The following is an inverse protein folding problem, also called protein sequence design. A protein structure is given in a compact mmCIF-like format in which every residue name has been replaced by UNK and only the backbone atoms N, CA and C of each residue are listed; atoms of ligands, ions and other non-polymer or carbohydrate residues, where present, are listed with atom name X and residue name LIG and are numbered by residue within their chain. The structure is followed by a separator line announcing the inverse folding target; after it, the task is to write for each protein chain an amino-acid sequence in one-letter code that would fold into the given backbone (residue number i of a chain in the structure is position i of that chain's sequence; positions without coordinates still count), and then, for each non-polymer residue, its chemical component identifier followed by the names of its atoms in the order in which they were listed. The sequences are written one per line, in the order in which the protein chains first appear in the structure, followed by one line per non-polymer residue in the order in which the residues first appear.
data_IF_112258367562
#
_entry.id   IF_112258367562
#
_cell.length_a   1.000
_cell.length_b   1.000
_cell.length_c   1.000
_cell.angle_alpha   90.00
_cell.angle_beta   90.00
_cell.angle_gamma   90.00
#
_symmetry.space_group_name_H-M   'P 1'
#
loop_
_entity.id
_entity.type
_entity.pdbx_description
1 polymer ?
#
# COMPACT_ATOMS: atom_id res chain seq x y z
N UNK A 1 3.56 -22.30 2.60
CA UNK A 1 2.95 -20.85 2.03
C UNK A 1 3.75 -21.31 0.05
N UNK A 2 3.52 -20.26 -0.75
CA UNK A 2 4.28 -20.85 -1.65
C UNK A 2 4.07 -19.01 -2.14
N UNK A 3 5.22 -18.46 -2.67
CA UNK A 3 5.55 -17.14 -2.95
C UNK A 3 4.80 -16.79 -3.93
N UNK A 4 4.26 -15.35 -4.34
CA UNK A 4 4.18 -15.27 -6.16
C UNK A 4 2.34 -16.20 -5.85
N UNK A 5 1.76 -16.90 -4.37
CA UNK A 5 0.08 -17.74 -4.64
C UNK A 5 0.12 -16.38 -3.95
N UNK A 6 -1.79 -16.25 -4.15
CA UNK A 6 -2.06 -14.77 -2.85
C UNK A 6 -2.31 -15.86 -1.89
N UNK A 7 -2.74 -14.79 -0.41
CA UNK A 7 -3.37 -15.90 0.34
C UNK A 7 -4.93 -15.07 0.78
N UNK A 8 -5.17 -16.03 1.56
CA UNK A 8 -6.59 -15.83 2.05
C UNK A 8 -6.84 -14.28 2.68
N UNK A 9 -7.40 -13.09 2.31
CA UNK A 9 -7.22 -11.54 2.66
C UNK A 9 -8.27 -12.11 4.27
N UNK A 10 -7.52 -11.13 5.53
CA UNK A 10 -8.35 -11.33 6.52
C UNK A 10 -9.64 -10.41 6.41
N UNK A 11 -10.55 -10.90 6.39
CA UNK A 11 -11.71 -9.90 6.36
C UNK A 11 -12.55 -9.42 7.71
N UNK A 12 -12.98 -7.99 7.42
CA UNK A 12 -13.34 -7.21 8.92
C UNK A 12 -15.03 -7.43 8.63
N UNK A 13 -15.68 -7.74 9.62
CA UNK A 13 -16.83 -7.40 10.12
C UNK A 13 -17.37 -5.90 9.80
N UNK A 14 -18.83 -5.74 9.08
CA UNK A 14 -18.94 -3.87 9.50
C UNK A 14 -19.79 -4.19 11.06
N UNK A 15 -19.66 -3.04 11.77
CA UNK A 15 -20.56 -2.36 12.89
C UNK A 15 -21.39 -1.01 12.69
N UNK A 16 -22.15 -1.12 12.88
CA UNK A 16 -23.21 -0.16 12.90
C UNK A 16 -22.86 1.52 13.44
N UNK A 17 -21.81 1.31 14.41
CA UNK A 17 -21.40 2.75 14.88
C UNK A 17 -19.82 2.27 15.59
N UNK A 18 -18.80 3.54 15.80
CA UNK A 18 -17.38 3.48 16.05
C UNK A 18 -17.88 2.87 17.83
N UNK A 19 -18.58 3.19 18.63
CA UNK A 19 -18.81 2.78 19.73
C UNK A 19 -19.20 1.36 19.98
N UNK A 20 -19.41 1.02 19.37
CA UNK A 20 -19.65 -0.98 19.13
C UNK A 20 -18.67 -1.59 18.51
N UNK A 21 -18.05 -1.03 17.34
CA UNK A 21 -16.74 -1.05 17.23
C UNK A 21 -16.01 -1.63 18.00
N UNK A 22 -15.55 -0.14 18.96
CA UNK A 22 -14.50 -0.28 19.82
C UNK A 22 -14.74 -1.63 21.38
N UNK A 23 -15.95 -1.46 21.42
CA UNK A 23 -16.51 -2.21 22.25
C UNK A 23 -16.21 -3.43 22.70
N UNK A 24 -15.75 -3.97 21.67
CA UNK A 24 -15.40 -5.36 21.25
C UNK A 24 -14.22 -5.44 21.18
N UNK A 25 -12.92 -4.69 21.82
CA UNK A 25 -11.47 -4.40 21.74
C UNK A 25 -11.19 -3.80 23.27
N UNK A 26 -10.70 -4.21 24.00
CA UNK A 26 -9.69 -3.77 25.47
C UNK A 26 -8.85 -2.80 25.23
N UNK A 27 -8.27 -2.86 23.57
CA UNK A 27 -7.29 -2.18 23.30
C UNK A 27 -7.31 -2.44 21.41
N UNK A 28 -8.64 -1.55 20.80
CA UNK A 28 -8.68 -1.00 19.88
C UNK A 28 -7.25 -0.35 19.45
N UNK A 29 -7.12 0.58 18.16
CA UNK A 29 -6.14 0.39 18.19
C UNK A 29 -6.35 1.30 16.22
N UNK A 30 -6.87 2.78 15.73
CA UNK A 30 -7.15 3.11 14.85
C UNK A 30 -6.50 3.74 13.75
N UNK A 31 -7.75 3.34 12.70
CA UNK A 31 -6.86 3.89 10.93
C UNK A 31 -8.29 4.58 10.26
N UNK A 32 -7.26 5.00 9.26
CA UNK A 32 -7.88 5.34 8.31
C UNK A 32 -8.78 4.19 6.97
N UNK A 33 -9.76 4.14 6.98
CA UNK A 33 -10.76 3.33 5.51
C UNK A 33 -10.09 3.96 4.49
N UNK A 34 -9.32 3.80 3.42
CA UNK A 34 -9.49 4.42 2.23
C UNK A 34 -10.32 3.67 1.39
N UNK A 35 -10.92 4.57 0.03
CA UNK A 35 -11.42 4.07 -1.02
C UNK A 35 -10.25 3.75 -2.46
N UNK A 36 -10.50 2.21 -2.66
CA UNK A 36 -9.08 1.68 -3.63
C UNK A 36 -9.35 0.26 -4.06
N UNK A 37 -8.10 -0.09 -3.97
CA UNK A 37 -7.99 -1.55 -4.47
C UNK A 37 -7.15 -2.38 -3.04
N UNK A 38 -7.91 -3.01 -2.47
CA UNK A 38 -6.92 -3.78 -1.71
C UNK A 38 -6.44 -4.67 -2.69
N UNK A 39 -5.33 -4.76 -2.09
CA UNK A 39 -3.87 -5.81 -2.96
C UNK A 39 -2.49 -6.42 -1.76
N UNK A 40 -2.53 -7.37 -1.79
CA UNK A 40 -1.42 -7.88 -1.47
C UNK A 40 0.28 -7.93 -2.39
N UNK A 41 1.09 -7.14 -2.05
CA UNK A 41 2.22 -7.21 -2.46
C UNK A 41 3.38 -8.00 -2.32
N UNK A 42 3.46 -9.13 -3.09
CA UNK A 42 4.69 -10.11 -2.91
C UNK A 42 6.21 -9.60 -3.75
N UNK A 43 6.95 -9.56 -2.85
CA UNK A 43 8.18 -9.24 -3.38
C UNK A 43 9.23 -10.06 -3.29
N UNK A 44 10.16 -10.80 -4.27
CA UNK A 44 10.65 -11.35 -4.08
C UNK A 44 12.24 -11.12 -4.66
N UNK A 45 13.46 -11.70 -4.33
CA UNK A 45 14.50 -11.09 -4.84
C UNK A 45 14.31 -10.17 -6.29
N UNK A 46 13.85 -9.10 -6.08
CA UNK A 46 13.41 -8.15 -7.74
C UNK A 46 12.37 -7.81 -7.60
N UNK A 47 11.54 -8.99 -8.16
CA UNK A 47 10.47 -9.63 -9.14
C UNK A 47 9.23 -9.31 -7.54
N UNK A 48 8.48 -8.71 -8.06
CA UNK A 48 6.89 -8.05 -7.61
C UNK A 48 6.12 -8.14 -8.29
N UNK A 49 5.20 -9.16 -7.60
CA UNK A 49 3.57 -9.22 -8.13
C UNK A 49 2.61 -8.85 -7.15
N UNK A 50 1.57 -8.11 -7.86
CA UNK A 50 0.40 -7.55 -7.11
C UNK A 50 -0.81 -8.52 -7.33
N UNK A 51 -1.58 -8.84 -6.48
CA UNK A 51 -2.40 -9.48 -6.14
C UNK A 51 -3.43 -8.41 -5.98
N UNK A 52 -4.65 -8.89 -6.45
CA UNK A 52 -6.31 -8.11 -5.99
C UNK A 52 -6.93 -8.91 -4.68
N UNK A 53 -8.11 -8.16 -4.11
CA UNK A 53 -9.34 -9.27 -3.33
C UNK A 53 -9.55 -10.52 -3.77
N UNK A 54 -9.47 -10.52 -5.64
CA UNK A 54 -10.32 -11.39 -5.81
C UNK A 54 -9.23 -12.70 -6.41
N UNK A 55 -7.89 -11.83 -6.08
CA UNK A 55 -6.47 -12.87 -6.65
C UNK A 55 -5.98 -12.67 -8.26
N UNK A 56 -6.66 -12.12 -8.62
CA UNK A 56 -6.33 -11.70 -10.03
C UNK A 56 -4.95 -10.94 -9.69
N UNK A 57 -4.09 -11.28 -10.46
CA UNK A 57 -2.64 -10.77 -10.64
C UNK A 57 -2.93 -8.96 -11.61
N UNK A 58 -2.59 -8.27 -11.15
CA UNK A 58 -2.79 -6.64 -11.79
C UNK A 58 -1.62 -5.57 -11.39
N UNK A 59 -0.27 -6.59 -11.68
CA UNK A 59 1.19 -5.80 -11.80
C UNK A 59 1.25 -5.07 -12.39
N UNK A 60 0.75 -5.30 -13.91
CA UNK A 60 0.67 -4.56 -15.05
C UNK A 60 0.05 -3.53 -15.21
N UNK A 61 -1.13 -3.19 -14.17
CA UNK A 61 -2.09 -1.94 -14.27
C UNK A 61 -1.44 -1.05 -13.65
N UNK A 62 -0.25 -1.56 -12.47
CA UNK A 62 0.71 -0.77 -11.65
C UNK A 62 1.75 -0.98 -11.35
N UNK A 63 2.92 -0.90 -12.63
CA UNK A 63 4.12 -1.23 -12.71
C UNK A 63 4.97 -0.02 -11.79
N UNK A 64 4.61 1.04 -11.48
CA UNK A 64 5.31 2.05 -10.46
C UNK A 64 5.71 1.74 -9.17
N UNK A 65 4.44 0.99 -8.78
CA UNK A 65 4.68 0.31 -7.50
C UNK A 65 5.42 -1.04 -7.57
N UNK A 66 5.22 -1.91 -8.18
CA UNK A 66 6.12 -2.75 -8.65
C UNK A 66 7.92 -2.49 -8.74
N UNK A 67 8.06 -1.24 -9.47
CA UNK A 67 8.98 -0.83 -9.29
C UNK A 67 9.96 -0.08 -7.75
N UNK A 68 8.77 0.42 -7.30
CA UNK A 68 9.25 0.67 -5.95
C UNK A 68 9.39 0.20 -4.90
N UNK A 69 8.33 -1.40 -4.94
CA UNK A 69 8.76 -2.38 -3.99
C UNK A 69 9.78 -3.22 -4.22
N UNK A 70 10.24 -3.34 -4.92
CA UNK A 70 11.28 -4.05 -6.25
C UNK A 70 13.02 -3.34 -5.26
N UNK A 71 12.77 -2.64 -4.52
CA UNK A 71 14.10 -1.97 -3.87
C UNK A 71 13.55 -2.74 -2.22
N UNK A 72 12.99 -3.57 -2.02
CA UNK A 72 12.76 -4.44 -0.15
C UNK A 72 13.72 -4.92 -0.55
N UNK A 73 14.11 -5.08 0.57
CA UNK A 73 15.22 -6.01 1.45
C UNK A 73 15.14 -7.14 1.42
N UNK A 74 14.40 -7.65 1.39
CA UNK A 74 13.72 -9.02 2.25
C UNK A 74 12.78 -9.74 1.20
N UNK A 75 12.62 -11.06 0.86
CA UNK A 75 11.20 -11.69 0.31
C UNK A 75 10.33 -11.43 1.75
N UNK A 76 8.97 -10.43 1.17
CA UNK A 76 8.40 -10.54 1.76
C UNK A 76 6.77 -10.65 1.11
N UNK A 77 5.45 -10.75 2.34
CA UNK A 77 4.10 -10.35 1.56
C UNK A 77 3.37 -9.15 2.77
N UNK A 78 2.97 -8.00 1.92
CA UNK A 78 2.27 -7.13 2.24
C UNK A 78 0.69 -7.09 2.22
N UNK A 79 0.49 -6.82 2.48
CA UNK A 79 -1.57 -6.61 2.26
C UNK A 79 -1.85 -5.12 2.85
N UNK A 80 -2.38 -4.35 1.84
CA UNK A 80 -2.78 -3.09 1.79
C UNK A 80 -3.29 -2.56 0.67
N UNK A 81 -3.58 -1.47 0.56
CA UNK A 81 -4.54 -0.21 -0.58
C UNK A 81 -3.88 0.23 -1.38
N UNK A 82 -4.14 0.00 -2.40
CA UNK A 82 -4.35 0.79 -3.71
C UNK A 82 -5.14 1.95 -3.68
N UNK A 83 -4.38 3.00 -3.29
CA UNK A 83 -5.27 4.41 -3.42
C UNK A 83 -4.91 5.46 -4.73
N UNK A 84 -5.86 5.90 -5.38
CA UNK A 84 -5.47 7.04 -6.24
C UNK A 84 -5.41 8.80 -5.64
N UNK A 85 -3.77 8.93 -6.06
CA UNK A 85 -3.37 9.84 -5.24
C UNK A 85 -2.74 11.24 -5.71
N UNK A 86 -3.07 12.42 -5.45
CA UNK A 86 -2.67 13.60 -6.38
C UNK A 86 -1.83 13.92 -5.29
N UNK A 87 -0.62 14.27 -6.18
CA UNK A 87 0.81 15.27 -5.80
C UNK A 87 0.56 16.71 -5.92
N UNK A 88 0.05 17.74 -4.81
CA UNK A 88 -0.37 19.35 -5.54
C UNK A 88 0.99 19.73 -5.71
N UNK A 89 1.61 20.34 -7.51
CA UNK A 89 2.93 20.45 -7.27
C UNK A 89 3.90 21.32 -6.27
N UNK A 90 2.82 22.15 -5.59
CA UNK A 90 3.78 23.00 -4.56
C UNK A 90 3.40 22.52 -3.69
N UNK A 91 3.62 21.36 -3.06
CA UNK A 91 2.79 21.01 -1.66
C UNK A 91 4.31 19.37 -1.58
N UNK A 92 4.41 19.63 -0.34
CA UNK A 92 5.77 18.43 0.01
C UNK A 92 5.30 17.40 -0.78
N UNK A 93 5.86 16.01 -0.31
CA UNK A 93 5.26 14.99 -0.86
C UNK A 93 4.47 13.99 0.03
N UNK A 94 4.69 14.10 1.19
CA UNK A 94 3.95 13.78 1.94
C UNK A 94 2.35 14.32 1.96
N UNK A 95 2.39 15.46 1.79
CA UNK A 95 0.75 16.28 1.56
C UNK A 95 -0.03 16.54 0.25
N UNK A 96 -0.12 14.93 -0.53
CA UNK A 96 -0.41 14.87 -1.64
C UNK A 96 -2.05 13.98 -1.05
N UNK A 97 -3.22 13.78 -1.76
CA UNK A 97 -4.36 13.63 -1.27
C UNK A 97 -5.33 12.59 -2.28
N UNK A 98 -6.00 11.48 -1.06
CA UNK A 98 -6.66 10.66 -1.90
C UNK A 98 -7.47 11.31 -3.10
N UNK A 99 -8.11 10.60 -3.82
CA UNK A 99 -9.20 10.87 -5.10
C UNK A 99 -9.69 9.59 -5.08
N UNK A 100 -11.29 9.78 -5.25
CA UNK A 100 -11.91 8.91 -5.73
C UNK A 100 -11.55 7.32 -6.06
N UNK A 101 -12.41 6.16 -5.90
CA UNK A 101 -12.11 5.35 -6.77
C UNK A 101 -12.28 5.46 -8.04
N UNK A 102 -13.08 6.25 -8.69
CA UNK A 102 -13.38 6.06 -10.02
C UNK A 102 -11.88 6.87 -10.96
N UNK A 103 -11.41 6.96 -10.15
CA UNK A 103 -9.69 7.69 -10.92
C UNK A 103 -8.87 6.12 -11.25
N UNK A 104 -9.01 5.26 -10.37
CA UNK A 104 -8.69 3.62 -10.08
C UNK A 104 -9.30 3.33 -11.76
N UNK A 105 -10.42 3.41 -11.67
CA UNK A 105 -11.24 2.51 -12.87
C UNK A 105 -10.63 2.71 -14.29
N UNK A 106 -9.86 3.70 -14.48
CA UNK A 106 -9.24 4.04 -15.79
C UNK A 106 -7.82 3.08 -15.95
N UNK A 107 -7.90 2.60 -15.03
CA UNK A 107 -6.23 1.50 -14.92
C UNK A 107 -6.40 0.34 -15.11
N UNK A 108 -7.34 -0.27 -13.81
CA UNK A 108 -8.35 -1.66 -13.66
C UNK A 108 -8.27 -2.72 -15.29
N UNK A 109 -7.69 -3.90 -15.15
CA UNK A 109 -7.95 -4.50 -16.25
C UNK A 109 -6.69 -3.97 -17.65
N UNK A 110 -6.30 -3.44 -17.20
CA UNK A 110 -5.19 -2.56 -18.27
C UNK A 110 -4.13 -3.24 -18.20
N UNK A 111 -3.24 -4.22 -19.05
CA UNK A 111 -2.17 -4.57 -19.12
C UNK A 111 -0.91 -4.19 -19.62
N UNK A 112 -1.11 -2.35 -20.26
CA UNK A 112 0.03 -1.67 -20.57
C UNK A 112 -0.98 -0.45 -20.19
N UNK A 113 -0.07 0.46 -19.13
CA UNK A 113 -0.39 2.09 -18.80
C UNK A 113 0.81 2.50 -19.37
N UNK A 114 0.21 3.98 -20.06
CA UNK A 114 0.77 4.69 -20.48
C UNK A 114 1.70 6.01 -19.40
N UNK A 115 2.95 6.51 -19.34
CA UNK A 115 3.41 7.46 -18.40
C UNK A 115 2.75 8.74 -18.12
N UNK A 116 1.38 9.10 -19.19
CA UNK A 116 0.29 9.70 -19.43
C UNK A 116 -0.84 9.04 -18.14
N UNK A 117 -1.02 8.04 -18.34
CA UNK A 117 -2.25 7.42 -17.76
C UNK A 117 -1.45 7.71 -15.99
N UNK A 118 -0.10 7.01 -15.97
CA UNK A 118 0.63 7.19 -14.58
C UNK A 118 0.36 8.24 -14.11
N UNK A 119 0.31 9.32 -15.05
CA UNK A 119 0.55 11.21 -14.05
C UNK A 119 -1.15 11.05 -13.96
N UNK A 120 -1.93 11.12 -14.76
CA UNK A 120 -3.17 11.50 -14.53
C UNK A 120 -4.18 10.31 -13.57
N UNK A 121 -3.53 9.34 -13.32
CA UNK A 121 -3.99 8.49 -12.11
C UNK A 121 -3.40 8.07 -10.99
N UNK A 122 -1.99 8.79 -11.14
CA UNK A 122 -1.25 8.39 -9.65
C UNK A 122 -1.47 7.75 -9.01
N UNK A 123 -0.60 6.99 -8.06
CA UNK A 123 -1.84 6.17 -7.27
C UNK A 123 -0.37 6.05 -5.77
N UNK A 124 -1.07 5.28 -4.28
CA UNK A 124 -0.05 5.13 -3.84
C UNK A 124 -0.28 3.66 -2.79
N UNK A 125 0.24 3.11 -2.34
CA UNK A 125 0.36 1.95 -1.75
C UNK A 125 -0.09 2.33 -0.44
N UNK A 126 -0.67 1.72 0.30
CA UNK A 126 -0.96 1.93 1.98
C UNK A 126 -0.96 0.32 2.27
N UNK A 127 0.77 -0.22 2.76
CA UNK A 127 0.63 -1.08 3.54
C UNK A 127 0.25 -1.01 5.08
N UNK A 128 -0.73 -2.05 5.41
CA UNK A 128 -1.21 -2.00 6.95
C UNK A 128 -0.97 -3.13 7.38
N UNK A 129 -0.21 -4.34 7.02
CA UNK A 129 -0.07 -5.51 7.51
C UNK A 129 1.07 -6.42 6.77
N UNK A 130 2.00 -6.88 7.21
CA UNK A 130 3.07 -8.16 6.67
C UNK A 130 2.56 -9.55 7.16
N UNK A 131 2.50 -10.26 5.99
CA UNK A 131 1.85 -11.80 6.41
C UNK A 131 3.14 -12.21 6.35
N UNK A 132 4.27 -12.12 5.69
CA UNK A 132 5.70 -13.24 5.32
C UNK A 132 6.72 -11.94 4.97
N UNK A 133 8.03 -12.24 6.16
CA UNK A 133 9.27 -11.90 5.83
C UNK A 133 10.02 -12.44 6.06
N UNK A 134 11.28 -12.51 5.39
CA UNK A 134 12.58 -12.57 5.96
C UNK A 134 13.17 -14.51 5.91
N UNK A 135 11.95 -15.05 5.14
CA UNK A 135 11.37 -16.66 5.57
C UNK A 135 10.55 -17.39 6.13
N UNK A 136 9.87 -16.92 7.03
CA UNK A 136 9.08 -16.30 8.01
C UNK A 136 7.41 -16.50 7.25
N UNK A 137 6.45 -17.77 7.25
CA UNK A 137 5.20 -16.46 7.11
C UNK A 137 4.68 -16.06 8.88
N UNK A 138 4.22 -14.72 8.94
CA UNK A 138 4.25 -14.12 10.34
C UNK A 138 2.69 -13.77 10.63
N UNK A 139 1.85 -14.34 9.51
CA UNK A 139 0.14 -14.13 9.79
C UNK A 139 -0.35 -14.81 10.93
N UNK A 140 0.25 -16.09 11.75
CA UNK A 140 -0.41 -16.16 12.69
C UNK A 140 0.32 -15.73 14.08
N UNK A 141 1.53 -14.87 14.26
CA UNK A 141 2.15 -13.73 15.28
C UNK A 141 0.67 -12.50 15.40
N UNK A 142 0.59 -11.98 16.74
CA UNK A 142 -0.29 -11.11 17.18
C UNK A 142 -0.06 -9.91 16.31
N UNK A 143 -0.84 -8.89 15.98
CA UNK A 143 -1.05 -8.00 15.01
C UNK A 143 -0.10 -6.85 15.61
N UNK A 144 0.08 -6.51 16.97
CA UNK A 144 1.60 -5.70 17.04
C UNK A 144 2.42 -5.88 16.86
N UNK A 145 2.72 -7.32 16.66
CA UNK A 145 4.42 -7.87 16.07
C UNK A 145 4.40 -7.57 14.77
N UNK A 146 3.17 -8.03 13.82
CA UNK A 146 3.47 -7.57 12.41
C UNK A 146 3.42 -6.52 12.11
N UNK A 147 2.40 -5.13 13.08
CA UNK A 147 2.73 -4.10 12.77
C UNK A 147 4.56 -3.35 13.17
N UNK A 148 5.18 -3.89 14.02
CA UNK A 148 6.39 -3.57 14.56
C UNK A 148 7.53 -4.07 13.30
N UNK A 149 6.89 -5.53 13.16
CA UNK A 149 8.06 -5.93 11.62
C UNK A 149 7.87 -4.85 10.03
N UNK A 150 6.50 -4.52 10.02
CA UNK A 150 6.71 -3.32 8.69
C UNK A 150 6.76 -2.43 9.40
N UNK A 151 6.79 -1.53 10.01
CA UNK A 151 7.55 -0.28 10.50
C UNK A 151 9.24 -0.59 10.20
N UNK A 152 10.06 -1.94 10.47
CA UNK A 152 10.84 -1.93 10.86
C UNK A 152 11.72 -2.31 9.01
N UNK A 153 10.35 -3.09 8.46
CA UNK A 153 10.87 -3.38 6.97
C UNK A 153 10.45 -2.43 5.99
N UNK A 154 9.94 -1.32 6.54
CA UNK A 154 9.87 0.23 5.63
C UNK A 154 10.82 1.46 6.33
N UNK A 155 11.72 1.22 7.65
CA UNK A 155 12.21 1.88 8.09
C UNK A 155 13.64 1.20 6.97
N UNK A 156 13.90 -0.05 6.76
CA UNK A 156 15.24 -0.52 6.66
C UNK A 156 15.71 0.26 5.36
N UNK A 157 16.83 0.36 5.04
CA UNK A 157 17.94 0.37 3.92
C UNK A 157 17.22 -0.27 2.63
N UNK A 158 16.87 0.44 1.67
CA UNK A 158 16.43 0.03 -0.02
C UNK A 158 17.71 -0.57 -0.52
N UNK A 159 17.77 -2.02 -1.20
CA UNK A 159 18.19 -2.42 -2.37
C UNK A 159 18.10 -1.72 -3.74
N UNK A 160 18.48 -0.56 -3.99
CA UNK A 160 18.46 -0.02 -5.24
C UNK A 160 18.84 -1.02 -6.39
N UNK A 161 18.31 -1.24 -7.48
CA UNK A 161 19.07 -1.76 -8.45
C UNK A 161 19.94 -1.01 -9.49
N UNK A 162 21.19 -1.71 -9.11
CA UNK A 162 22.03 -0.78 -9.84
C UNK A 162 22.12 -0.53 -11.54
N UNK A 163 21.47 -1.09 -12.31
CA UNK A 163 21.14 -1.88 -13.50
C UNK A 163 20.19 -1.01 -14.39
N UNK A 164 18.94 -0.35 -13.50
CA UNK A 164 17.63 0.08 -13.83
C UNK A 164 17.92 1.49 -14.44
N UNK A 165 18.07 1.66 -15.59
CA UNK A 165 18.65 2.77 -16.20
C UNK A 165 17.27 4.12 -16.28
N UNK A 166 16.21 3.75 -15.52
CA UNK A 166 14.83 4.87 -15.30
C UNK A 166 15.10 4.89 -13.90
N UNK A 167 15.46 6.37 -13.47
CA UNK A 167 15.27 6.56 -11.96
C UNK A 167 13.85 5.92 -11.25
N UNK A 168 14.20 5.30 -10.29
CA UNK A 168 13.07 4.87 -9.45
C UNK A 168 11.78 5.84 -9.34
N UNK A 169 11.02 6.05 -10.08
CA UNK A 169 10.15 7.25 -10.00
C UNK A 169 9.36 7.35 -8.31
N UNK A 170 9.01 5.88 -8.04
CA UNK A 170 8.50 5.68 -6.91
C UNK A 170 9.24 6.10 -5.76
N UNK A 171 8.97 7.29 -4.79
CA UNK A 171 9.70 7.81 -3.52
C UNK A 171 8.99 6.91 -2.71
N UNK A 172 9.14 6.13 -2.30
CA UNK A 172 8.53 5.50 -0.64
C UNK A 172 8.55 6.58 0.43
N UNK A 173 7.41 6.87 0.71
CA UNK A 173 7.31 8.11 1.61
C UNK A 173 6.98 7.58 3.05
N UNK A 174 7.52 7.66 4.04
CA UNK A 174 7.25 7.13 5.54
C UNK A 174 6.62 8.88 6.49
N UNK A 175 5.44 8.79 6.82
CA UNK A 175 4.99 9.33 7.87
C UNK A 175 4.63 8.72 8.80
N UNK A 176 5.64 8.74 10.07
CA UNK A 176 4.85 8.46 11.24
C UNK A 176 4.13 9.72 11.69
N UNK A 177 3.00 9.31 12.19
CA UNK A 177 1.92 10.03 13.08
C UNK A 177 1.10 10.90 12.14
N UNK A 178 -0.38 10.55 11.82
CA UNK A 178 -1.34 11.42 11.96
C UNK A 178 -2.29 11.31 12.84
N UNK A 179 -2.05 13.06 13.59
CA UNK A 179 -2.91 12.69 14.59
C UNK A 179 -4.33 12.76 13.55
N UNK A 180 -5.00 12.86 14.07
CA UNK A 180 -6.92 12.79 14.21
C UNK A 180 -7.49 13.91 13.91
N UNK A 181 -7.29 14.09 12.22
CA UNK A 181 -7.63 15.83 12.30
C UNK A 181 -9.21 15.37 11.34
N UNK A 182 -10.26 14.93 12.40
CA UNK A 182 -11.80 14.81 12.40
C UNK A 182 -12.27 15.57 11.72
N UNK A 183 -12.52 15.52 9.68
CA UNK A 183 -12.83 16.55 8.87
C UNK A 183 -13.04 15.94 7.44
N UNK A 184 -13.78 16.16 7.14
CA UNK A 184 -14.33 15.42 5.48
C UNK A 184 -13.77 14.09 5.41
N UNK A 185 -16.02 13.59 5.60
CA UNK A 185 -16.26 12.85 4.52
C UNK A 185 -15.13 10.99 4.38
N UNK A 186 -15.33 10.55 5.47
CA UNK A 186 -14.41 9.14 5.27
C UNK A 186 -15.57 8.11 5.70
N UNK A 187 -15.99 7.30 4.81
CA UNK A 187 -16.78 6.09 5.21
C UNK A 187 -16.10 4.86 5.95
N UNK A 188 -16.65 4.55 6.78
CA UNK A 188 -15.61 3.72 8.16
C UNK A 188 -14.81 4.03 9.00
N UNK A 189 -14.78 3.65 10.13
CA UNK A 189 -13.81 3.62 11.12
C UNK A 189 -13.13 2.15 10.93
N UNK A 190 -11.59 2.02 10.55
CA UNK A 190 -10.89 0.66 10.56
C UNK A 190 -10.10 0.87 11.92
N UNK A 191 -8.97 -0.36 11.70
CA UNK A 191 -7.61 -0.27 12.42
C UNK A 191 -6.60 -1.78 11.79
N UNK A 192 -4.88 -1.09 12.43
CA UNK A 192 -4.35 0.67 12.85
C UNK A 192 -3.33 0.89 12.13
N UNK A 193 -3.10 2.52 11.90
CA UNK A 193 -2.04 2.98 11.04
C UNK A 193 -0.76 2.22 11.73
N UNK A 194 -0.12 1.95 9.85
CA UNK A 194 1.47 1.58 9.95
C UNK A 194 1.82 1.83 8.59
N UNK A 195 2.93 2.26 8.28
CA UNK A 195 3.78 1.76 6.78
C UNK A 195 3.15 2.39 5.56
N UNK A 196 3.13 4.00 5.30
CA UNK A 196 2.58 4.65 4.02
C UNK A 196 3.80 4.11 3.40
N UNK A 197 3.41 3.63 2.25
CA UNK A 197 4.64 3.04 0.68
C UNK A 197 3.33 4.02 -0.70
N UNK A 198 4.04 5.55 -0.31
CA UNK A 198 3.66 6.08 -1.38
C UNK A 198 4.92 5.94 -2.54
N UNK A 199 4.07 6.15 -3.77
CA UNK A 199 4.58 5.68 -5.20
C UNK A 199 4.20 6.99 -5.90
N UNK A 200 5.63 7.87 -6.42
CA UNK A 200 5.15 9.04 -7.14
C UNK A 200 5.24 8.01 -8.70
N UNK A 201 4.45 8.92 -9.63
CA UNK A 201 4.22 8.99 -10.88
C UNK A 201 5.44 10.21 -11.43
N UNK A 202 5.32 9.43 -12.90
CA UNK A 202 6.66 10.62 -13.75
C UNK A 202 6.59 11.97 -13.62
N UNK A 203 7.37 12.90 -12.86
CA UNK A 203 7.65 14.30 -12.72
C UNK A 203 7.73 14.60 -14.32
N UNK A 204 6.83 15.71 -14.46
CA UNK A 204 6.60 16.41 -15.84
C UNK A 204 8.74 16.66 -15.98
N UNK A 205 8.99 16.01 -16.75
CA UNK A 205 10.69 16.59 -17.48
C UNK A 205 11.65 16.56 -16.71
N UNK A 206 12.46 15.03 -17.00
CA UNK A 206 13.81 15.24 -17.24
C UNK A 206 14.44 14.94 -18.71
#
# INVERSE_FOLDING_TARGET
MRLFHPLGFMLASPAESAEEALSYFSNAQVEDKYDGIRAQAHCSAGEVKIFSRTRDEITESFPELADALSALPHDVILDGEIVAWNYPANAPPEQGRAQPFSTLQQRLGRKKVSDELIRRASVAYFAFDVLYAAGDLVIDRPLRERAALLDQLLAAPRNLPRSRGRASQGELLFEPDHQLAASSNREGLFCRTTGRVVCRGPSPGQ
#
